data_IF_055624873820
#
_entry.id   IF_055624873820
#
_cell.length_a   1.000
_cell.length_b   1.000
_cell.length_c   1.000
_cell.angle_alpha   90.00
_cell.angle_beta   90.00
_cell.angle_gamma   90.00
#
_symmetry.space_group_name_H-M   'P 1'
#
loop_
_entity.id
_entity.type
_entity.pdbx_description
1 polymer ?
#
# COMPACT_ATOMS: atom_id res chain seq x y z
N UNK A 1 18.88 1.58 7.83
CA UNK A 1 18.67 1.28 6.94
C UNK A 1 16.53 0.78 6.64
N UNK A 2 16.03 1.34 6.25
CA UNK A 2 14.44 1.43 6.12
C UNK A 2 14.86 -0.24 5.61
N UNK A 3 13.67 -1.11 6.14
CA UNK A 3 13.54 -2.35 5.72
C UNK A 3 12.71 -2.56 4.23
N UNK A 4 13.40 -3.04 3.03
CA UNK A 4 12.35 -3.11 2.06
C UNK A 4 11.42 -4.15 1.90
N UNK A 5 11.01 -4.48 3.12
CA UNK A 5 9.88 -5.34 3.21
C UNK A 5 8.71 -5.02 4.35
N UNK A 6 7.88 -5.14 3.88
CA UNK A 6 6.87 -5.23 5.15
C UNK A 6 5.87 -6.61 4.63
N UNK A 7 5.18 -6.29 6.11
CA UNK A 7 4.12 -7.65 6.66
C UNK A 7 2.67 -7.71 6.30
N UNK A 8 2.12 -8.16 5.51
CA UNK A 8 0.69 -7.68 5.46
C UNK A 8 0.21 -8.95 5.40
N UNK A 9 -1.18 -9.21 6.44
CA UNK A 9 -1.53 -10.43 7.01
C UNK A 9 -0.41 -11.67 6.77
N UNK A 10 -0.47 -12.43 6.54
CA UNK A 10 0.77 -13.65 6.37
C UNK A 10 1.64 -13.53 5.19
N UNK A 11 1.94 -12.50 4.54
CA UNK A 11 2.74 -11.95 3.40
C UNK A 11 3.68 -11.31 3.83
N UNK A 12 4.95 -11.54 2.97
CA UNK A 12 6.16 -10.56 3.24
C UNK A 12 6.03 -9.98 1.90
N UNK A 13 5.93 -8.77 1.88
CA UNK A 13 5.89 -7.93 0.34
C UNK A 13 6.79 -7.02 0.34
N UNK A 14 7.75 -7.51 -0.63
CA UNK A 14 8.83 -6.04 -1.23
C UNK A 14 7.91 -4.99 -1.62
N UNK A 15 8.50 -3.64 -1.11
CA UNK A 15 8.07 -2.60 -1.28
C UNK A 15 8.18 -1.97 -2.25
N UNK A 16 8.94 -2.28 -3.35
CA UNK A 16 9.12 -1.91 -4.96
C UNK A 16 8.19 -2.79 -5.95
N UNK A 17 7.45 -3.87 -5.07
CA UNK A 17 6.38 -4.56 -6.29
C UNK A 17 5.10 -3.46 -5.80
N UNK A 18 4.88 -2.79 -4.74
CA UNK A 18 4.16 -1.80 -4.87
C UNK A 18 3.08 -0.89 -6.02
N UNK A 19 2.51 -1.18 -6.78
CA UNK A 19 2.10 0.05 -7.92
C UNK A 19 0.66 1.55 -7.63
N UNK A 20 0.52 0.86 -6.61
CA UNK A 20 -0.87 2.03 -6.08
C UNK A 20 -1.64 1.28 -4.41
N UNK A 21 -2.12 1.55 -3.98
CA UNK A 21 -2.81 1.33 -2.56
C UNK A 21 -4.28 2.30 -3.11
N UNK A 22 -4.97 1.34 -2.24
CA UNK A 22 -6.65 2.31 -2.48
C UNK A 22 -6.83 2.84 -1.29
N UNK A 23 -7.56 4.24 -1.89
CA UNK A 23 -7.99 5.09 -0.39
C UNK A 23 -9.14 4.56 0.19
N UNK A 24 -9.85 4.36 -0.52
CA UNK A 24 -11.33 3.44 0.05
C UNK A 24 -11.25 2.13 0.07
N UNK A 25 -12.21 1.45 0.59
CA UNK A 25 -12.51 -0.43 0.48
C UNK A 25 -13.23 -0.67 -0.78
N UNK A 26 -13.06 -1.98 -0.82
CA UNK A 26 -13.90 -2.05 -2.17
C UNK A 26 -14.95 -2.37 -1.99
N UNK A 27 -15.72 -1.84 -3.15
CA UNK A 27 -17.35 -1.71 -3.59
C UNK A 27 -17.42 -1.82 -4.70
N UNK A 28 -18.46 -3.20 -5.11
CA UNK A 28 -18.67 -3.77 -5.88
C UNK A 28 -20.55 -4.20 -5.93
N UNK A 29 -20.66 -4.83 -4.77
CA UNK A 29 -21.93 -5.00 -4.63
C UNK A 29 -22.76 -6.53 -5.14
N UNK A 30 -21.60 -7.16 -5.10
CA UNK A 30 -21.96 -8.69 -5.83
C UNK A 30 -21.72 -9.63 -4.49
N UNK A 31 -23.61 -10.49 -4.47
CA UNK A 31 -23.74 -11.01 -3.23
C UNK A 31 -22.26 -12.04 -2.61
N UNK A 32 -21.95 -11.74 -3.55
CA UNK A 32 -20.50 -13.74 -3.39
C UNK A 32 -19.07 -12.93 -3.05
N UNK A 33 -19.19 -11.75 -3.55
CA UNK A 33 -17.85 -10.99 -3.24
C UNK A 33 -17.17 -11.00 -1.75
N UNK A 34 -15.96 -11.94 -1.62
CA UNK A 34 -14.73 -11.87 -0.72
C UNK A 34 -13.96 -10.96 -0.14
N UNK A 35 -14.03 -9.63 -0.84
CA UNK A 35 -13.17 -8.83 -0.38
C UNK A 35 -14.13 -7.36 -0.40
N UNK A 36 -15.28 -7.57 -0.19
CA UNK A 36 -15.55 -6.19 -0.23
C UNK A 36 -15.90 -5.78 1.46
N UNK A 37 -15.50 -4.83 1.55
CA UNK A 37 -15.01 -3.87 2.61
C UNK A 37 -13.30 -3.60 3.31
N UNK A 38 -12.70 -4.70 1.87
CA UNK A 38 -10.99 -5.16 2.33
C UNK A 38 -10.43 -4.00 1.50
N UNK A 39 -9.38 -3.18 2.21
CA UNK A 39 -8.33 -2.45 1.02
C UNK A 39 -7.77 -3.31 -0.03
N UNK A 40 -7.58 -2.68 -1.19
CA UNK A 40 -6.81 -3.07 -1.96
C UNK A 40 -4.96 -2.50 -2.21
N UNK A 41 -4.47 -3.62 -2.24
CA UNK A 41 -2.66 -2.94 -1.99
C UNK A 41 -2.02 -3.44 -3.80
N UNK A 42 -2.18 -2.83 -4.95
CA UNK A 42 -2.08 -3.73 -6.04
C UNK A 42 -0.22 -3.45 -6.16
N UNK A 43 -0.10 -4.50 -6.93
CA UNK A 43 1.38 -5.31 -7.11
C UNK A 43 1.99 -4.94 -8.72
N UNK A 44 2.78 -4.82 -9.05
CA UNK A 44 3.43 -5.17 -10.44
C UNK A 44 3.30 -6.85 -10.86
N UNK A 45 2.41 -7.05 -12.08
CA UNK A 45 1.89 -8.34 -12.46
C UNK A 45 0.18 -8.98 -11.91
N UNK A 46 -0.57 -7.81 -12.59
CA UNK A 46 -1.62 -8.04 -12.36
C UNK A 46 -2.60 -8.74 -10.87
N UNK A 47 -1.37 -8.69 -9.85
CA UNK A 47 -2.03 -9.61 -8.40
C UNK A 47 -2.20 -8.07 -7.70
N UNK A 48 -2.78 -8.27 -6.61
CA UNK A 48 -3.33 -7.83 -5.20
C UNK A 48 -3.33 -8.27 -4.30
N UNK A 49 -2.81 -7.83 -2.94
CA UNK A 49 -3.14 -7.76 -1.63
C UNK A 49 -4.69 -7.23 -1.32
N UNK A 50 -5.23 -7.93 -0.57
CA UNK A 50 -6.84 -7.46 0.19
C UNK A 50 -6.36 -7.60 1.90
N UNK A 51 -7.04 -6.19 2.12
CA UNK A 51 -6.41 -5.92 3.71
C UNK A 51 -7.08 -5.49 4.29
N UNK A 52 -6.98 -5.04 5.52
CA UNK A 52 -7.60 -3.82 6.47
C UNK A 52 -7.41 -3.10 6.28
N UNK A 53 -7.63 -1.71 6.90
CA UNK A 53 -7.03 -0.20 6.49
C UNK A 53 -6.29 -0.08 7.53
N UNK A 54 -5.78 -0.66 8.84
CA UNK A 54 -4.41 -0.28 9.61
C UNK A 54 -3.49 -1.13 9.02
N UNK A 55 -3.28 -1.97 8.23
CA UNK A 55 -2.40 -2.05 7.37
C UNK A 55 -2.07 -1.67 6.14
N UNK A 56 -2.86 -1.55 5.55
CA UNK A 56 -3.01 -0.66 4.46
C UNK A 56 -1.85 0.63 4.70
N UNK A 57 -2.41 1.70 6.20
CA UNK A 57 -1.88 2.43 6.38
C UNK A 57 -0.03 2.39 6.91
N UNK A 58 -0.22 0.49 7.80
CA UNK A 58 1.58 0.36 7.47
C UNK A 58 2.07 0.28 6.22
N UNK A 59 1.71 -0.32 5.15
CA UNK A 59 2.51 -0.29 3.90
C UNK A 59 2.76 1.35 3.31
N UNK A 60 1.51 2.32 3.34
CA UNK A 60 1.57 3.48 3.16
C UNK A 60 2.73 4.08 3.90
N UNK A 61 3.19 4.24 5.32
CA UNK A 61 4.00 4.21 6.13
C UNK A 61 5.22 3.83 5.58
N UNK A 62 5.23 2.83 5.37
CA UNK A 62 6.85 1.86 5.23
C UNK A 62 7.28 2.61 3.52
N UNK A 63 6.38 2.84 2.79
CA UNK A 63 6.42 2.85 1.74
C UNK A 63 7.13 4.61 1.43
N UNK A 64 6.47 5.82 2.30
CA UNK A 64 6.90 7.00 2.30
C UNK A 64 7.95 6.82 3.13
N UNK A 65 8.35 6.05 4.61
CA UNK A 65 9.95 5.90 4.90
C UNK A 65 10.84 5.62 3.55
N UNK A 66 10.48 4.48 2.90
CA UNK A 66 11.75 3.82 2.15
C UNK A 66 11.95 4.63 0.66
N UNK A 67 11.09 5.71 0.23
CA UNK A 67 11.61 6.42 -0.49
C UNK A 67 12.00 7.66 -0.19
N UNK A 68 12.20 7.68 1.10
CA UNK A 68 12.25 9.22 1.52
C UNK A 68 11.01 10.24 1.79
N UNK A 69 11.32 11.01 3.15
CA UNK A 69 10.45 12.24 3.03
C UNK A 69 10.67 13.28 2.24
N UNK A 70 9.63 13.68 0.96
CA UNK A 70 9.96 14.38 -0.33
C UNK A 70 10.03 15.53 0.73
N UNK A 71 9.58 15.99 1.94
CA UNK A 71 10.03 17.54 2.87
C UNK A 71 11.28 17.52 3.09
N UNK A 72 12.10 16.03 3.50
CA UNK A 72 13.50 16.32 3.86
C UNK A 72 14.37 16.81 2.08
N UNK A 73 13.65 16.98 1.05
CA UNK A 73 14.03 17.44 -0.04
C UNK A 73 15.02 18.86 0.07
N UNK A 74 15.94 19.36 0.48
CA UNK A 74 16.42 20.70 0.52
C UNK A 74 15.79 21.23 -0.77
N UNK A 75 15.73 20.96 -1.97
CA UNK A 75 15.37 21.59 -2.94
C UNK A 75 14.18 21.73 -3.88
N UNK A 76 12.69 21.05 -2.92
CA UNK A 76 11.57 21.27 -3.02
C UNK A 76 11.13 22.85 -2.67
N UNK A 77 10.86 23.75 -3.82
CA UNK A 77 9.89 24.84 -3.89
C UNK A 77 8.82 24.18 -3.47
N UNK A 78 7.98 25.05 -2.99
CA UNK A 78 6.27 24.92 -2.73
C UNK A 78 5.83 25.21 -4.10
N UNK A 79 5.04 24.75 -5.04
CA UNK A 79 4.18 24.83 -6.20
C UNK A 79 2.99 24.47 -5.78
#
# INVERSE_FOLDING_TARGET
MVSPIVKVDDKHLPLYRVVWIADLPHFCGEEDCQREGYYEIRLDVEDSVWTSSAERDEVLEALNRWCGDPRDDPDERPF
#
